data_IF_523325545008
#
_entry.id   IF_523325545008
#
_cell.length_a   1.000
_cell.length_b   1.000
_cell.length_c   1.000
_cell.angle_alpha   90.00
_cell.angle_beta   90.00
_cell.angle_gamma   90.00
#
_symmetry.space_group_name_H-M   'P 1'
#
loop_
_entity.id
_entity.type
_entity.pdbx_description
1 polymer ?
#
# COMPACT_ATOMS: atom_id res chain seq x y z
N UNK A 1 -19.10 -11.45 14.42
CA UNK A 1 -19.34 -9.99 15.10
C UNK A 1 -19.13 -8.98 13.77
N UNK A 2 -19.94 -8.08 13.63
CA UNK A 2 -20.03 -7.12 12.49
C UNK A 2 -19.08 -5.58 13.29
N UNK A 3 -17.80 -5.68 12.56
CA UNK A 3 -17.06 -4.15 12.93
C UNK A 3 -16.85 -3.54 11.60
N UNK A 4 -17.11 -1.76 11.53
CA UNK A 4 -16.61 -1.08 10.85
C UNK A 4 -15.16 -1.09 10.52
N UNK A 5 -14.59 -1.29 9.34
CA UNK A 5 -13.39 -1.37 8.89
C UNK A 5 -13.31 -0.40 8.01
N UNK A 6 -12.40 1.04 8.19
CA UNK A 6 -12.39 1.71 7.28
C UNK A 6 -10.72 1.84 6.69
N UNK A 7 -10.36 2.61 5.90
CA UNK A 7 -8.99 2.72 4.69
C UNK A 7 -8.94 4.28 4.93
N UNK A 8 -7.64 4.91 5.50
CA UNK A 8 -8.04 6.18 5.53
C UNK A 8 -6.61 6.54 4.69
N UNK A 9 -6.20 7.17 3.47
CA UNK A 9 -5.07 8.19 2.91
C UNK A 9 -4.79 9.26 3.25
N UNK A 10 -3.86 10.03 3.67
CA UNK A 10 -3.81 11.08 4.20
C UNK A 10 -1.69 11.35 4.67
N UNK A 11 -1.99 12.20 5.89
CA UNK A 11 -0.87 12.86 6.58
C UNK A 11 -0.49 12.64 7.75
N UNK A 12 0.54 12.38 8.33
CA UNK A 12 0.08 12.91 10.01
C UNK A 12 -0.20 14.24 10.27
N UNK A 13 -0.80 14.80 10.82
CA UNK A 13 -1.35 16.07 11.26
C UNK A 13 -0.55 16.70 12.03
N UNK A 14 0.18 15.95 13.63
CA UNK A 14 0.31 16.19 14.53
C UNK A 14 1.36 15.20 14.90
N UNK A 15 2.16 15.52 15.72
CA UNK A 15 4.01 14.65 16.18
C UNK A 15 3.24 13.83 17.08
N UNK A 16 3.33 12.68 16.50
CA UNK A 16 2.68 11.26 17.23
C UNK A 16 3.40 11.36 18.59
N UNK A 17 2.21 10.50 19.28
CA UNK A 17 2.44 10.31 21.08
C UNK A 17 2.28 9.21 21.16
N UNK A 18 3.79 8.48 22.03
CA UNK A 18 3.90 7.26 22.27
C UNK A 18 4.10 7.04 23.70
N UNK A 19 3.17 6.88 24.11
CA UNK A 19 3.24 6.47 25.77
C UNK A 19 3.25 4.79 26.07
N UNK A 20 3.88 4.41 27.37
CA UNK A 20 4.23 2.94 27.73
C UNK A 20 2.97 2.87 29.01
N UNK A 21 1.98 2.06 29.04
CA UNK A 21 0.88 2.48 29.73
C UNK A 21 1.66 1.59 31.10
N UNK A 22 1.25 1.68 32.05
CA UNK A 22 1.40 0.96 33.09
C UNK A 22 1.97 -0.63 33.57
N UNK A 23 0.78 -0.89 32.41
CA UNK A 23 0.72 -2.50 31.95
C UNK A 23 1.73 -2.92 31.14
N UNK A 24 2.60 -2.00 30.86
CA UNK A 24 3.83 -2.45 30.15
C UNK A 24 3.17 -2.57 28.50
N UNK A 25 2.20 -2.12 28.29
CA UNK A 25 1.12 -1.85 26.66
C UNK A 25 2.00 -0.90 26.44
N UNK A 26 2.40 -0.87 24.97
CA UNK A 26 2.84 0.01 24.18
C UNK A 26 1.68 0.77 23.65
N UNK A 27 1.35 2.26 23.57
CA UNK A 27 -0.20 3.03 23.04
C UNK A 27 0.82 4.09 21.75
N UNK A 28 0.81 4.19 20.57
CA UNK A 28 0.94 5.10 20.15
C UNK A 28 -0.24 5.74 19.50
N UNK A 29 -0.65 7.47 19.83
CA UNK A 29 -1.75 7.96 19.31
C UNK A 29 -1.32 8.92 18.06
N UNK A 30 -2.07 8.61 17.12
CA UNK A 30 -1.69 9.69 16.13
C UNK A 30 -3.21 10.66 15.65
N UNK A 31 -2.78 11.77 14.99
CA UNK A 31 -3.85 12.26 13.81
C UNK A 31 -3.58 12.66 13.05
N UNK A 32 -4.63 11.97 11.61
CA UNK A 32 -4.32 11.46 10.66
C UNK A 32 -5.42 13.15 9.69
N UNK A 33 -4.97 14.00 8.92
CA UNK A 33 -5.56 14.45 7.89
C UNK A 33 -5.77 13.71 7.12
N UNK A 34 -6.80 13.95 6.41
CA UNK A 34 -7.43 13.44 4.77
C UNK A 34 -7.85 14.52 4.33
N UNK A 35 -7.84 15.09 3.08
CA UNK A 35 -8.12 16.04 2.01
C UNK A 35 -8.67 15.37 0.98
N UNK A 36 -9.74 15.70 0.44
CA UNK A 36 -10.10 15.32 -0.64
C UNK A 36 -10.05 16.25 -1.52
N UNK A 37 -10.10 15.37 -2.97
CA UNK A 37 -9.70 16.29 -3.88
C UNK A 37 -10.70 16.38 -4.41
N UNK A 38 -11.68 17.29 -4.73
CA UNK A 38 -13.09 17.18 -6.38
C UNK A 38 -12.52 18.02 -7.49
N UNK A 39 -12.74 17.35 -8.89
CA UNK A 39 -12.33 17.77 -10.06
C UNK A 39 -13.80 18.98 -9.76
N UNK A 40 -13.86 20.00 -10.40
CA UNK A 40 -14.29 21.01 -10.96
C UNK A 40 -14.92 21.34 -11.53
N UNK A 41 -15.75 21.13 -12.39
CA UNK A 41 -16.13 21.14 -13.85
C UNK A 41 -15.98 22.27 -14.69
N UNK A 42 -16.70 23.57 -13.72
CA UNK A 42 -16.93 24.85 -14.75
C UNK A 42 -15.54 25.45 -14.63
N UNK A 43 -14.65 25.04 -13.72
CA UNK A 43 -13.36 25.55 -14.06
C UNK A 43 -12.28 25.00 -14.58
N UNK A 44 -12.26 23.75 -14.84
CA UNK A 44 -11.83 22.60 -15.16
C UNK A 44 -10.33 21.80 -14.73
N UNK A 45 -10.78 22.47 -13.21
CA UNK A 45 -9.25 21.87 -12.17
C UNK A 45 -10.08 21.10 -11.01
N UNK A 46 -8.79 20.58 -10.09
CA UNK A 46 -8.79 20.07 -9.25
C UNK A 46 -8.92 21.03 -7.93
N UNK A 47 -9.86 20.85 -7.00
CA UNK A 47 -9.69 21.86 -5.44
C UNK A 47 -9.96 20.51 -4.68
N UNK A 48 -9.25 21.39 -3.70
CA UNK A 48 -9.18 20.61 -2.48
C UNK A 48 -10.56 21.14 -1.50
N UNK A 49 -11.11 20.27 -1.12
CA UNK A 49 -12.48 20.43 -0.43
C UNK A 49 -12.28 20.26 1.35
N UNK A 50 -13.04 20.68 2.30
CA UNK A 50 -12.45 20.15 3.60
C UNK A 50 -12.10 18.83 3.99
N UNK A 51 -10.90 19.43 4.92
CA UNK A 51 -10.24 18.45 5.65
C UNK A 51 -10.73 17.79 5.94
N UNK A 52 -11.01 16.63 6.59
CA UNK A 52 -11.00 15.45 7.57
C UNK A 52 -10.10 15.05 8.48
N UNK A 53 -10.41 15.19 9.72
CA UNK A 53 -9.32 14.78 10.65
C UNK A 53 -9.64 13.79 11.38
N UNK A 54 -8.50 12.43 12.05
CA UNK A 54 -9.46 11.72 12.79
C UNK A 54 -8.25 10.94 13.43
N UNK A 55 -8.85 10.65 14.77
CA UNK A 55 -7.38 10.07 15.62
C UNK A 55 -7.40 8.54 15.87
N UNK A 56 -6.21 8.31 15.46
CA UNK A 56 -5.72 6.83 15.55
C UNK A 56 -4.86 6.49 16.36
N UNK A 57 -5.32 5.25 16.65
CA UNK A 57 -4.94 4.83 17.92
C UNK A 57 -3.87 3.33 17.69
N UNK A 58 -2.90 2.81 17.68
CA UNK A 58 -2.27 2.03 17.31
C UNK A 58 -1.51 1.17 18.44
N UNK A 59 -1.91 0.27 19.00
CA UNK A 59 -1.29 -1.09 20.13
C UNK A 59 -0.25 -1.91 19.90
N UNK A 60 0.84 -2.01 20.97
CA UNK A 60 1.47 -3.41 20.96
C UNK A 60 2.53 -3.24 19.49
N UNK A 61 2.87 -3.77 19.24
CA UNK A 61 4.07 -4.10 18.39
C UNK A 61 3.72 -3.07 17.28
N UNK A 62 2.51 -2.69 16.64
CA UNK A 62 2.30 -1.77 15.95
C UNK A 62 2.40 -0.07 16.23
N UNK A 63 2.54 0.24 17.72
CA UNK A 63 2.95 1.34 18.27
C UNK A 63 4.38 1.05 18.09
N UNK A 64 5.02 0.14 18.49
CA UNK A 64 6.67 -0.17 18.78
C UNK A 64 7.24 0.03 17.56
N UNK A 65 6.67 -0.85 16.44
CA UNK A 65 7.26 -0.63 15.15
C UNK A 65 7.41 1.47 14.92
N UNK A 66 5.90 1.69 14.68
CA UNK A 66 5.99 3.41 14.37
C UNK A 66 6.47 3.93 15.29
N UNK A 67 6.98 4.06 16.26
CA UNK A 67 7.91 4.55 17.19
C UNK A 67 9.29 4.18 16.55
N UNK A 68 9.62 3.03 16.06
CA UNK A 68 10.88 2.92 15.59
C UNK A 68 11.24 3.15 14.02
N UNK A 69 10.28 3.52 13.33
CA UNK A 69 9.85 4.51 12.36
C UNK A 69 10.16 5.69 12.03
N UNK A 70 10.10 6.08 13.35
CA UNK A 70 10.06 7.44 13.75
C UNK A 70 9.00 7.98 12.76
N UNK A 71 8.02 7.82 12.48
CA UNK A 71 7.02 8.72 12.08
C UNK A 71 7.07 10.16 12.55
N UNK A 72 7.25 11.07 11.73
CA UNK A 72 6.75 12.65 11.82
C UNK A 72 5.70 13.11 11.01
N UNK A 73 5.50 14.36 11.94
CA UNK A 73 4.14 15.27 11.31
C UNK A 73 4.30 15.26 9.41
N UNK A 74 3.63 15.31 8.78
CA UNK A 74 3.26 15.46 7.81
C UNK A 74 3.85 14.56 6.43
N UNK A 75 4.28 13.27 7.19
CA UNK A 75 4.57 12.16 6.35
C UNK A 75 3.04 11.38 5.69
N UNK A 76 3.26 11.46 4.88
CA UNK A 76 1.94 10.29 4.00
C UNK A 76 2.45 9.15 4.95
N UNK A 77 0.75 8.48 4.98
CA UNK A 77 0.48 7.61 5.67
C UNK A 77 -0.76 6.72 4.88
N UNK A 78 -0.93 5.72 4.98
CA UNK A 78 -2.46 4.59 4.96
C UNK A 78 -2.83 4.28 6.08
N UNK A 79 -3.78 4.50 6.63
CA UNK A 79 -4.40 3.55 7.69
C UNK A 79 -5.15 3.03 7.76
N UNK A 80 -5.95 1.62 7.92
CA UNK A 80 -6.90 0.58 8.31
C UNK A 80 -6.96 0.17 9.29
N UNK A 81 -8.14 -0.03 9.72
CA UNK A 81 -8.74 -0.36 11.20
C UNK A 81 -10.24 -0.16 11.59
N UNK A 82 -10.22 -0.08 12.63
CA UNK A 82 -12.04 -0.36 13.09
C UNK A 82 -11.93 0.91 13.54
N UNK A 83 -13.40 1.40 13.08
CA UNK A 83 -13.91 2.50 13.32
C UNK A 83 -14.49 2.34 14.52
N UNK A 84 -14.54 3.69 15.67
CA UNK A 84 -15.33 3.31 17.10
C UNK A 84 -15.86 5.00 17.01
N UNK A 85 -16.15 4.87 17.08
CA UNK A 85 -17.27 6.87 17.64
C UNK A 85 -17.66 7.00 18.76
N UNK A 86 -16.40 7.41 19.78
CA UNK A 86 -16.22 7.83 21.31
C UNK A 86 -17.66 9.45 21.39
N UNK A 87 -18.20 9.08 22.74
CA UNK A 87 -18.51 10.08 23.27
C UNK A 87 -17.87 10.90 24.29
N UNK A 88 -17.74 12.05 24.25
CA UNK A 88 -17.01 12.93 25.32
C UNK A 88 -17.46 13.79 25.81
N UNK A 89 -17.67 14.83 26.84
CA UNK A 89 -18.12 15.54 27.49
C UNK A 89 -16.77 17.14 27.32
N UNK A 90 -17.31 18.12 26.83
CA UNK A 90 -16.31 19.31 26.48
C UNK A 90 -17.22 20.53 26.47
N UNK A 91 -17.00 21.74 27.21
CA UNK A 91 -17.51 22.84 27.73
C UNK A 91 -18.88 22.10 28.12
N UNK A 92 -19.27 21.45 28.65
CA UNK A 92 -20.50 20.99 29.28
C UNK A 92 -21.89 20.03 28.36
N UNK A 93 -21.03 20.46 27.05
CA UNK A 93 -21.76 19.32 25.86
C UNK A 93 -20.88 18.60 25.77
N UNK A 94 -22.22 17.10 25.05
CA UNK A 94 -21.72 16.07 24.55
C UNK A 94 -21.38 16.12 23.20
N UNK A 95 -20.42 15.80 23.07
CA UNK A 95 -19.47 15.63 21.54
C UNK A 95 -19.05 13.90 21.33
N UNK A 96 -19.02 13.85 19.77
CA UNK A 96 -18.52 12.58 19.38
C UNK A 96 -17.25 12.87 18.80
N UNK A 97 -16.35 12.26 18.80
CA UNK A 97 -15.00 11.62 18.33
C UNK A 97 -15.03 10.63 17.18
N UNK A 98 -14.71 10.53 15.88
CA UNK A 98 -14.38 9.41 15.15
C UNK A 98 -12.70 8.96 15.57
N UNK A 99 -12.83 7.88 15.77
CA UNK A 99 -11.62 7.07 15.91
C UNK A 99 -11.26 6.01 15.07
N UNK A 100 -10.27 5.35 15.19
CA UNK A 100 -9.63 4.38 14.19
C UNK A 100 -8.86 3.81 15.45
N UNK A 101 -9.01 2.50 15.46
CA UNK A 101 -8.26 1.17 16.52
C UNK A 101 -7.76 0.88 15.07
N UNK A 102 -6.50 0.91 15.18
CA UNK A 102 -5.52 0.76 13.97
C UNK A 102 -5.22 -0.81 13.64
N UNK A 103 -5.16 -1.41 12.56
CA UNK A 103 -4.49 -2.72 12.66
C UNK A 103 -3.56 -2.67 11.92
N UNK A 104 -3.70 -1.52 10.79
CA UNK A 104 -2.17 -1.63 9.85
C UNK A 104 -1.82 -0.25 9.57
N UNK A 105 -0.31 0.18 9.48
CA UNK A 105 -0.24 1.47 9.22
C UNK A 105 1.09 1.53 8.32
N UNK A 106 0.73 2.27 7.54
CA UNK A 106 1.90 2.34 6.27
C UNK A 106 2.63 3.31 5.92
N UNK A 107 3.60 4.03 5.64
CA UNK A 107 3.71 5.20 4.67
C UNK A 107 3.13 5.00 2.88
N UNK A 108 2.53 5.96 2.55
CA UNK A 108 2.16 5.79 1.11
C UNK A 108 3.25 6.23 0.37
N UNK A 109 3.60 5.34 -0.44
CA UNK A 109 4.91 5.07 -1.28
C UNK A 109 4.36 6.05 -2.70
N UNK A 110 3.16 6.75 -2.71
CA UNK A 110 3.00 7.34 -4.12
C UNK A 110 3.57 8.65 -3.85
N UNK A 111 3.54 9.13 -2.45
CA UNK A 111 4.31 10.21 -2.19
C UNK A 111 6.04 10.38 -1.37
N UNK A 112 6.22 9.37 -1.70
CA UNK A 112 7.90 9.23 -1.33
C UNK A 112 8.03 7.78 -1.27
N UNK A 113 9.83 7.26 -0.68
CA UNK A 113 10.55 6.58 -0.45
C UNK A 113 10.24 5.87 1.03
N UNK A 114 10.48 4.56 1.13
CA UNK A 114 10.60 3.97 2.76
C UNK A 114 11.48 2.94 2.68
N UNK A 115 12.37 2.37 3.45
CA UNK A 115 13.08 1.32 3.66
C UNK A 115 12.70 0.60 4.51
N UNK A 116 12.34 -0.51 4.42
CA UNK A 116 11.87 -1.69 5.38
C UNK A 116 12.53 -2.07 5.90
N UNK A 117 12.58 -2.63 7.79
CA UNK A 117 13.30 -2.64 8.53
C UNK A 117 12.46 -4.16 9.31
N UNK A 118 12.83 -4.93 9.36
CA UNK A 118 12.16 -6.14 9.93
C UNK A 118 12.62 -6.10 11.21
N UNK A 119 11.84 -5.82 12.24
CA UNK A 119 11.35 -5.70 13.63
C UNK A 119 12.60 -7.21 14.16
N UNK A 120 13.17 -7.36 14.97
CA UNK A 120 13.82 -8.17 15.35
C UNK A 120 12.95 -8.93 16.43
N UNK A 121 11.76 -9.13 16.17
CA UNK A 121 11.20 -10.54 16.87
C UNK A 121 12.00 -12.05 16.93
N UNK A 122 12.19 -12.35 18.06
CA UNK A 122 12.43 -13.78 18.37
C UNK A 122 11.57 -14.74 17.52
N UNK A 123 11.57 -14.68 16.00
CA UNK A 123 10.58 -15.54 15.32
C UNK A 123 10.59 -17.02 15.56
N UNK A 124 9.39 -17.94 15.52
CA UNK A 124 9.38 -18.95 15.91
C UNK A 124 9.46 -19.62 14.03
N UNK A 125 10.77 -20.42 13.65
CA UNK A 125 11.27 -20.55 12.06
C UNK A 125 9.60 -20.79 11.44
N UNK A 126 9.10 -21.74 11.60
CA UNK A 126 8.05 -22.61 10.48
C UNK A 126 7.31 -21.73 9.64
N UNK A 127 6.46 -21.18 10.27
CA UNK A 127 5.20 -19.83 9.41
C UNK A 127 6.13 -19.35 8.36
N UNK A 128 7.36 -18.75 8.21
CA UNK A 128 7.70 -17.88 7.50
C UNK A 128 8.53 -19.19 6.07
N UNK A 129 8.95 -20.47 6.77
CA UNK A 129 9.47 -21.28 5.56
C UNK A 129 8.66 -21.64 4.40
N UNK A 130 7.19 -21.99 5.08
CA UNK A 130 6.47 -22.34 4.21
C UNK A 130 5.33 -21.59 3.59
N UNK A 131 5.65 -20.41 3.95
CA UNK A 131 5.65 -18.87 2.97
C UNK A 131 6.41 -19.03 2.19
N UNK A 132 7.93 -19.20 2.51
CA UNK A 132 8.90 -19.01 1.49
C UNK A 132 9.11 -19.96 0.21
N UNK A 133 8.89 -21.56 0.97
CA UNK A 133 8.33 -22.44 -0.16
C UNK A 133 7.11 -22.60 -1.09
N UNK A 134 6.07 -21.92 -0.85
CA UNK A 134 4.91 -21.90 -1.48
C UNK A 134 5.08 -20.75 -2.32
N UNK A 135 6.19 -19.30 -1.90
CA UNK A 135 6.18 -18.51 -3.24
C UNK A 135 7.49 -19.01 -4.65
N UNK A 136 8.24 -19.32 -3.88
CA UNK A 136 9.15 -20.52 -5.08
C UNK A 136 8.51 -21.49 -5.58
N UNK A 137 7.22 -22.36 -5.44
CA UNK A 137 6.80 -23.03 -6.38
C UNK A 137 5.53 -22.17 -7.21
N UNK A 138 5.43 -21.42 -6.43
CA UNK A 138 4.41 -20.44 -7.57
C UNK A 138 5.15 -19.57 -8.78
N UNK A 139 6.54 -19.34 -8.44
CA UNK A 139 7.46 -18.99 -9.63
C UNK A 139 7.86 -20.24 -10.03
N UNK A 140 7.80 -21.13 -9.66
CA UNK A 140 8.24 -22.66 -10.65
C UNK A 140 6.72 -22.84 -11.71
N UNK A 141 5.51 -22.37 -11.40
CA UNK A 141 4.66 -22.77 -11.82
C UNK A 141 4.10 -22.22 -13.20
N UNK A 142 4.80 -21.27 -13.16
CA UNK A 142 4.43 -20.33 -14.11
C UNK A 142 5.85 -19.82 -15.05
N UNK A 143 6.95 -20.71 -15.17
CA UNK A 143 7.54 -20.95 -16.28
C UNK A 143 7.42 -22.44 -16.98
N UNK A 144 6.81 -23.20 -16.31
CA UNK A 144 6.50 -23.70 -17.55
C UNK A 144 5.14 -24.11 -18.21
N UNK A 145 3.99 -22.99 -18.12
CA UNK A 145 3.26 -23.04 -18.62
C UNK A 145 3.17 -21.93 -19.71
N UNK A 146 3.89 -20.81 -19.47
CA UNK A 146 4.57 -19.66 -20.54
C UNK A 146 5.77 -20.89 -21.70
N UNK A 147 6.55 -21.78 -20.86
CA UNK A 147 7.85 -22.46 -21.87
C UNK A 147 6.61 -23.20 -22.51
N UNK A 148 5.91 -24.12 -22.19
CA UNK A 148 4.66 -24.79 -23.51
C UNK A 148 3.74 -24.19 -24.40
N UNK A 149 3.76 -22.98 -23.94
CA UNK A 149 2.75 -22.04 -24.95
C UNK A 149 3.61 -21.20 -25.96
N UNK A 150 4.61 -21.22 -25.65
CA UNK A 150 5.92 -20.78 -26.34
C UNK A 150 6.23 -21.33 -27.84
N UNK A 151 6.70 -23.22 -27.09
CA UNK A 151 7.14 -23.88 -28.07
C UNK A 151 6.07 -24.36 -29.19
N UNK A 152 4.74 -24.41 -28.48
CA UNK A 152 3.62 -24.86 -29.39
C UNK A 152 3.46 -24.34 -30.34
N UNK A 153 3.67 -22.49 -30.17
CA UNK A 153 3.21 -21.26 -31.38
C UNK A 153 4.71 -21.36 -31.99
N UNK A 154 5.70 -21.86 -31.56
CA UNK A 154 7.09 -21.60 -32.60
C UNK A 154 6.68 -23.27 -33.34
N UNK A 155 6.68 -24.12 -32.91
CA UNK A 155 6.25 -25.68 -34.16
C UNK A 155 4.94 -25.33 -34.83
N UNK A 156 3.89 -24.50 -34.45
CA UNK A 156 2.80 -24.37 -35.62
C UNK A 156 2.99 -22.99 -36.28
N UNK A 157 3.92 -21.95 -36.62
CA UNK A 157 4.51 -21.16 -36.81
C UNK A 157 5.53 -22.11 -38.02
N UNK A 158 6.09 -23.12 -37.76
CA UNK A 158 6.97 -23.52 -38.78
C UNK A 158 6.37 -24.67 -39.50
N UNK A 159 4.83 -25.35 -39.87
CA UNK A 159 4.62 -26.00 -40.20
C UNK A 159 3.42 -25.14 -41.58
N UNK A 160 3.48 -23.77 -41.71
CA UNK A 160 2.68 -22.93 -42.31
C UNK A 160 3.67 -21.83 -42.83
N UNK A 161 5.13 -22.35 -42.69
CA UNK A 161 5.66 -21.97 -43.95
C UNK A 161 5.86 -22.23 -45.29
N UNK A 162 4.35 -22.14 -45.92
CA UNK A 162 4.37 -22.85 -47.52
C UNK A 162 5.26 -22.46 -48.35
N UNK A 163 5.90 -22.34 -49.03
CA UNK A 163 6.96 -22.07 -50.21
C UNK A 163 5.95 -21.10 -51.04
N UNK A 164 6.15 -20.07 -50.82
CA UNK A 164 5.79 -19.26 -52.13
C UNK A 164 6.89 -18.38 -52.55
N UNK A 165 7.12 -18.75 -54.08
CA UNK A 165 8.11 -17.64 -54.35
C UNK A 165 8.36 -16.64 -54.49
N UNK A 166 9.67 -16.33 -54.14
CA UNK A 166 10.72 -15.39 -54.92
C UNK A 166 10.32 -14.80 -55.87
N UNK A 167 10.24 -13.52 -55.62
CA UNK A 167 10.64 -12.58 -57.19
C UNK A 167 11.50 -11.26 -55.97
N UNK A 168 12.57 -11.08 -56.74
CA UNK A 168 13.13 -9.42 -55.96
C UNK A 168 12.31 -7.95 -56.70
N UNK A 169 12.47 -7.58 -55.72
CA UNK A 169 12.38 -5.89 -55.96
C UNK A 169 13.32 -5.20 -54.62
N UNK A 170 14.74 -4.79 -54.60
CA UNK A 170 15.09 -4.21 -53.97
C UNK A 170 15.48 -2.57 -53.95
N UNK A 171 14.85 -1.95 -54.01
CA UNK A 171 15.22 -0.21 -54.50
C UNK A 171 16.45 0.18 -53.72
N UNK A 172 17.22 1.03 -55.05
CA UNK A 172 18.87 1.61 -54.18
C UNK A 172 18.76 2.38 -53.04
N UNK A 173 19.50 2.61 -52.06
CA UNK A 173 19.87 3.62 -51.46
C UNK A 173 20.27 4.87 -51.92
N UNK A 174 19.97 5.80 -51.26
CA UNK A 174 20.31 6.92 -51.73
C UNK A 174 21.30 7.82 -50.30
N UNK A 175 22.37 7.49 -50.02
CA UNK A 175 23.07 8.73 -49.41
C UNK A 175 23.08 10.35 -49.90
N UNK A 176 23.13 11.01 -49.22
CA UNK A 176 23.38 12.51 -48.78
C UNK A 176 23.58 13.15 -47.62
N UNK A 177 24.45 13.22 -46.88
CA UNK A 177 25.15 14.31 -47.17
C UNK A 177 24.83 15.42 -45.97
#
# INVERSE_FOLDING_TARGET
MNEAVVTVIGFVAQDPIFEVLASGTSLMSLRIGSTPRRYDREIGQWRDDDPMFLTVTCWRTLADNLQSCELQRGDPIIVTGKLRIREYVKDGQKRFSAQIEATTVGHDLSRGVARFQRAQRSAFPEDRREADDMADRWLEADLDEDAEELTTQLTDKSENIDDTDEDGDTPPFRAAA
#
